data_IF_482185141478
#
_entry.id   IF_482185141478
#
_cell.length_a   1.000
_cell.length_b   1.000
_cell.length_c   1.000
_cell.angle_alpha   90.00
_cell.angle_beta   90.00
_cell.angle_gamma   90.00
#
_symmetry.space_group_name_H-M   'P 1'
#
loop_
_entity.id
_entity.type
_entity.pdbx_description
1 polymer ?
#
# COMPACT_ATOMS: atom_id res chain seq x y z
N UNK A 1 4.37 -14.86 -10.28
CA UNK A 1 3.01 -14.09 -8.92
C UNK A 1 3.75 -12.74 -9.06
N UNK A 2 2.51 -11.92 -8.82
CA UNK A 2 2.46 -10.36 -8.01
C UNK A 2 2.73 -10.06 -6.88
N UNK A 3 3.92 -9.60 -6.51
CA UNK A 3 4.18 -9.23 -5.10
C UNK A 3 3.59 -8.10 -4.36
N UNK A 4 2.87 -8.49 -3.61
CA UNK A 4 2.28 -6.80 -2.50
C UNK A 4 2.22 -6.75 -1.32
N UNK A 5 2.82 -5.26 -1.25
CA UNK A 5 3.31 -5.67 0.28
C UNK A 5 2.71 -4.46 0.66
N UNK A 6 1.60 -4.75 2.02
CA UNK A 6 0.30 -4.03 2.37
C UNK A 6 1.12 -3.94 4.21
N UNK A 7 1.12 -2.38 4.39
CA UNK A 7 1.43 -1.61 5.09
C UNK A 7 -0.01 -1.20 6.03
N UNK A 8 -0.19 -1.96 7.15
CA UNK A 8 -0.96 -1.10 8.38
C UNK A 8 -1.61 -1.59 9.67
N UNK A 9 -0.93 -0.57 10.98
CA UNK A 9 -0.94 -0.32 11.72
C UNK A 9 -1.49 -0.97 12.64
N UNK A 10 -2.00 -2.32 12.33
CA UNK A 10 -3.05 -3.00 12.73
C UNK A 10 -3.17 -4.62 12.70
N UNK A 11 -3.08 -5.58 12.94
CA UNK A 11 -2.17 -7.08 12.75
C UNK A 11 -3.48 -7.60 12.85
N UNK A 12 -4.96 -7.21 13.08
CA UNK A 12 -6.09 -7.90 13.46
C UNK A 12 -7.06 -7.70 11.50
N UNK A 13 -6.65 -5.99 11.47
CA UNK A 13 -7.12 -5.43 10.37
C UNK A 13 -6.55 -5.74 9.25
N UNK A 14 -5.04 -6.04 9.26
CA UNK A 14 -4.33 -6.38 8.25
C UNK A 14 -4.65 -7.93 7.61
N UNK A 15 -4.99 -8.87 8.68
CA UNK A 15 -5.18 -10.37 8.51
C UNK A 15 -6.49 -10.22 7.67
N UNK A 16 -7.41 -9.56 8.05
CA UNK A 16 -8.52 -9.85 7.46
C UNK A 16 -8.68 -9.16 5.95
N UNK A 17 -8.06 -7.68 5.73
CA UNK A 17 -7.88 -7.22 4.77
C UNK A 17 -6.97 -7.96 3.02
N UNK A 18 -6.02 -8.83 3.92
CA UNK A 18 -4.66 -9.49 3.42
C UNK A 18 -5.44 -10.92 2.71
N UNK A 19 -6.78 -11.48 3.63
CA UNK A 19 -6.82 -12.62 3.04
C UNK A 19 -7.91 -12.75 1.86
N UNK A 20 -8.85 -11.49 1.00
CA UNK A 20 -9.19 -11.88 -0.16
C UNK A 20 -8.01 -11.81 -1.28
N UNK A 21 -6.84 -10.83 -1.25
CA UNK A 21 -5.78 -10.65 -1.54
C UNK A 21 -4.25 -12.34 -1.72
N UNK A 22 -4.75 -12.70 -1.16
CA UNK A 22 -3.88 -13.95 -0.91
C UNK A 22 -4.76 -15.45 -1.40
N UNK A 23 -6.46 -15.04 -1.07
CA UNK A 23 -7.27 -15.84 -2.23
C UNK A 23 -7.34 -15.92 -3.25
N UNK A 24 -6.79 -14.55 -4.12
CA UNK A 24 -6.87 -14.40 -5.40
C UNK A 24 -5.57 -14.65 -5.67
N UNK A 25 -4.69 -15.26 -5.21
CA UNK A 25 -3.39 -16.04 -6.09
C UNK A 25 -2.35 -15.04 -5.84
N UNK A 26 -2.07 -13.64 -4.93
CA UNK A 26 -0.96 -13.02 -4.54
C UNK A 26 -0.25 -13.44 -3.45
N UNK A 27 1.02 -13.19 -4.04
CA UNK A 27 2.38 -12.98 -2.42
C UNK A 27 2.07 -11.91 -1.62
N UNK A 28 1.39 -11.77 -0.88
CA UNK A 28 0.81 -10.56 0.47
C UNK A 28 2.36 -10.78 1.25
N UNK A 29 3.21 -9.68 1.17
CA UNK A 29 3.61 -9.34 2.21
C UNK A 29 3.49 -8.47 2.80
N UNK A 30 3.74 -7.44 4.66
CA UNK A 30 2.82 -7.13 5.30
C UNK A 30 3.62 -6.98 6.54
N UNK A 31 3.52 -5.52 6.73
CA UNK A 31 3.83 -4.43 7.77
C UNK A 31 2.59 -4.05 8.46
N UNK A 32 3.12 -3.96 9.80
CA UNK A 32 2.59 -3.93 11.28
C UNK A 32 2.92 -2.78 12.26
N UNK A 33 3.89 -3.32 12.75
CA UNK A 33 4.88 -2.52 12.92
C UNK A 33 5.46 -1.14 12.92
N UNK A 34 5.25 -0.19 13.92
CA UNK A 34 5.78 1.09 14.12
C UNK A 34 7.24 1.26 14.05
N UNK A 35 7.72 0.42 15.08
CA UNK A 35 8.91 0.42 16.23
C UNK A 35 10.07 -0.17 14.77
N UNK A 36 9.48 -0.73 13.94
CA UNK A 36 10.95 -1.35 12.85
C UNK A 36 10.18 -1.06 11.52
N UNK A 37 10.92 -1.06 10.84
CA UNK A 37 10.80 -0.52 9.59
C UNK A 37 10.86 -1.89 8.00
N UNK A 38 10.00 -1.56 7.36
CA UNK A 38 9.71 -2.53 6.71
C UNK A 38 10.83 -2.80 5.52
N UNK A 39 11.67 -3.74 5.34
CA UNK A 39 12.84 -3.57 4.50
C UNK A 39 12.13 -4.16 2.95
N UNK A 40 12.52 -2.98 2.34
CA UNK A 40 12.28 -3.53 0.55
C UNK A 40 13.96 -3.20 0.05
N UNK A 41 14.53 -3.42 0.22
CA UNK A 41 15.81 -3.45 -0.25
C UNK A 41 16.09 -4.34 -1.14
N UNK A 42 16.04 -6.04 -0.71
CA UNK A 42 16.41 -6.91 -0.94
C UNK A 42 15.31 -7.98 -1.91
N UNK A 43 13.93 -7.39 -1.99
CA UNK A 43 12.79 -7.49 -1.94
C UNK A 43 11.78 -6.50 -2.95
N UNK A 44 11.97 -6.36 -4.02
CA UNK A 44 11.11 -4.87 -4.27
C UNK A 44 9.96 -5.43 -4.77
N UNK A 45 8.52 -5.29 -3.90
CA UNK A 45 7.29 -5.50 -4.52
C UNK A 45 6.58 -4.93 -5.79
N UNK A 46 5.70 -5.74 -6.27
CA UNK A 46 5.03 -5.38 -7.69
C UNK A 46 3.93 -4.05 -7.35
N UNK A 47 3.71 -3.92 -6.44
CA UNK A 47 2.62 -3.29 -5.80
C UNK A 47 2.60 -2.70 -4.15
N UNK A 48 2.80 -1.83 -4.17
CA UNK A 48 2.87 -1.01 -2.27
C UNK A 48 1.55 -0.42 -1.80
N UNK A 49 1.02 -1.25 -1.09
CA UNK A 49 -0.59 -0.70 -0.62
C UNK A 49 -0.40 -0.54 0.69
N UNK A 50 -0.53 1.04 0.68
CA UNK A 50 -0.81 1.51 2.60
C UNK A 50 -2.22 1.72 3.02
N UNK A 51 -2.68 1.60 4.19
CA UNK A 51 -3.65 2.06 5.18
C UNK A 51 -3.52 3.19 5.60
N UNK A 52 -4.54 4.40 4.99
CA UNK A 52 -4.38 5.42 5.98
C UNK A 52 -5.58 5.92 6.98
N UNK A 53 -5.90 4.81 7.85
CA UNK A 53 -7.15 4.51 8.96
C UNK A 53 -6.01 5.09 9.94
N UNK A 54 -5.36 4.39 10.26
CA UNK A 54 -4.40 4.63 11.76
C UNK A 54 -3.69 5.65 11.50
N UNK A 55 -2.22 5.34 10.83
CA UNK A 55 -1.32 6.01 11.00
C UNK A 55 -0.63 6.40 9.24
N UNK A 56 -1.45 8.06 8.73
CA UNK A 56 -1.11 8.01 7.51
C UNK A 56 -0.14 8.44 7.26
N UNK A 57 0.84 8.85 8.53
CA UNK A 57 2.07 9.75 8.24
C UNK A 57 2.78 8.94 8.16
N UNK A 58 3.18 7.67 8.86
CA UNK A 58 4.05 6.93 9.08
C UNK A 58 3.99 5.58 7.45
N UNK A 59 2.95 5.34 7.50
CA UNK A 59 2.15 5.44 5.81
C UNK A 59 3.08 5.83 4.55
N UNK A 60 2.58 7.08 4.48
CA UNK A 60 3.30 8.40 3.50
C UNK A 60 4.73 8.10 3.32
N UNK A 61 5.56 7.84 4.47
CA UNK A 61 6.91 8.21 4.60
C UNK A 61 7.74 6.67 3.68
N UNK A 62 6.87 5.96 3.75
CA UNK A 62 6.60 4.33 2.68
C UNK A 62 6.87 4.47 1.20
N UNK A 63 5.58 5.94 0.97
CA UNK A 63 5.11 5.98 0.01
C UNK A 63 6.61 7.15 -0.90
N UNK A 64 6.76 7.92 0.18
CA UNK A 64 8.17 8.71 -0.44
C UNK A 64 9.54 8.68 -0.34
N UNK A 65 9.43 7.49 -0.11
CA UNK A 65 10.95 6.12 0.13
C UNK A 65 10.85 5.78 -1.72
N UNK A 66 9.73 5.09 -1.84
CA UNK A 66 9.40 4.08 -3.02
C UNK A 66 10.19 5.70 -4.28
N UNK A 67 9.17 7.07 -4.04
CA UNK A 67 9.06 7.52 -5.15
C UNK A 67 10.53 8.63 -4.47
N UNK A 68 11.48 8.56 -4.01
CA UNK A 68 13.03 9.57 -3.84
C UNK A 68 13.70 8.69 -5.12
N UNK A 69 13.52 7.33 -5.33
CA UNK A 69 14.05 6.33 -6.31
C UNK A 69 13.54 6.55 -7.61
N UNK A 70 14.00 6.97 -8.68
CA UNK A 70 13.69 6.36 -10.44
C UNK A 70 12.96 5.59 -10.42
N UNK A 71 13.97 4.35 -9.99
CA UNK A 71 13.97 2.93 -10.51
C UNK A 71 12.69 1.93 -9.75
N UNK A 72 12.06 3.20 -8.55
CA UNK A 72 11.09 2.36 -7.72
C UNK A 72 9.90 3.48 -7.91
N UNK A 73 9.55 4.11 -8.50
CA UNK A 73 8.39 5.41 -8.78
C UNK A 73 7.71 4.48 -10.02
N UNK A 74 7.87 3.79 -10.73
CA UNK A 74 7.46 2.45 -11.39
C UNK A 74 6.63 1.92 -10.41
N UNK A 75 6.93 1.44 -9.28
CA UNK A 75 5.98 0.69 -8.84
C UNK A 75 4.94 1.43 -8.47
N UNK A 76 3.17 0.41 -8.63
CA UNK A 76 2.29 1.54 -8.05
C UNK A 76 2.13 1.39 -6.77
N UNK A 77 1.56 2.64 -6.26
CA UNK A 77 1.21 2.89 -4.73
C UNK A 77 -0.40 3.02 -4.94
N UNK A 78 -0.95 1.92 -3.48
CA UNK A 78 -2.05 2.46 -3.45
C UNK A 78 -2.34 2.77 -2.13
N UNK A 79 -3.44 3.62 -1.89
CA UNK A 79 -3.67 4.11 -0.04
C UNK A 79 -5.21 3.38 -0.76
N UNK A 80 -5.53 3.16 1.21
CA UNK A 80 -6.77 2.54 1.36
C UNK A 80 -7.06 2.75 2.36
N UNK A 81 -8.57 3.50 2.49
CA UNK A 81 -9.06 3.77 3.74
C UNK A 81 -8.53 4.96 4.11
N UNK A 82 -9.35 5.49 5.72
CA UNK A 82 -8.62 6.73 6.00
C UNK A 82 -9.72 8.02 5.75
N UNK A 83 -9.49 8.85 6.56
CA UNK A 83 -10.81 9.91 6.69
C UNK A 83 -10.12 10.93 4.99
N UNK A 84 -10.98 11.42 4.35
CA UNK A 84 -10.77 12.27 3.00
C UNK A 84 -10.16 13.48 3.31
N UNK A 85 -10.36 14.00 4.05
CA UNK A 85 -9.34 14.90 4.50
C UNK A 85 -7.98 14.71 4.61
N UNK A 86 -7.79 13.63 5.01
CA UNK A 86 -6.14 12.70 5.27
C UNK A 86 -5.70 12.62 3.83
N UNK A 87 -6.61 11.99 2.87
CA UNK A 87 -6.22 11.35 1.71
C UNK A 87 -5.88 12.78 0.61
N UNK A 88 -6.37 13.56 0.53
CA UNK A 88 -6.15 15.03 -0.11
C UNK A 88 -4.96 15.41 0.08
N UNK A 89 -4.65 15.59 1.60
CA UNK A 89 -3.19 16.09 1.48
C UNK A 89 -1.87 15.20 1.01
N UNK A 90 -2.61 13.21 0.57
CA UNK A 90 -1.48 12.90 0.32
C UNK A 90 -1.50 12.77 -1.20
N UNK A 91 -2.68 13.16 -1.65
CA UNK A 91 -3.13 12.78 -2.93
C UNK A 91 -1.70 13.88 -3.89
N UNK A 92 -2.17 15.67 -3.15
CA UNK A 92 -1.67 16.70 -3.44
C UNK A 92 0.15 16.61 -3.79
N UNK A 93 0.39 15.25 -2.55
CA UNK A 93 2.02 15.28 -3.15
C UNK A 93 2.31 14.24 -3.62
N UNK A 94 1.35 13.05 -3.47
CA UNK A 94 1.96 11.83 -4.43
C UNK A 94 0.66 11.68 -5.76
N UNK A 95 1.09 12.37 -6.59
CA UNK A 95 -0.18 12.13 -7.78
C UNK A 95 -0.03 11.47 -8.33
N UNK A 96 1.02 10.43 -8.18
CA UNK A 96 1.00 9.20 -9.47
C UNK A 96 0.50 8.14 -8.26
N UNK A 97 -0.16 8.08 -7.05
CA UNK A 97 -0.51 7.27 -6.40
C UNK A 97 -2.30 7.16 -6.61
N UNK A 98 -2.26 5.78 -6.49
CA UNK A 98 -4.51 5.40 -6.05
C UNK A 98 -4.43 5.25 -5.03
N UNK A 99 -6.04 6.05 -4.63
CA UNK A 99 -6.34 6.22 -3.30
C UNK A 99 -7.87 5.39 -3.67
N UNK A 100 -8.30 4.38 -2.76
CA UNK A 100 -9.44 3.89 -2.87
C UNK A 100 -10.14 3.29 -1.75
N UNK A 101 -11.42 2.96 -1.23
CA UNK A 101 -11.76 2.52 -0.04
C UNK A 101 -11.76 1.10 0.44
N UNK A 102 -11.40 0.78 1.85
CA UNK A 102 -10.99 -0.37 2.20
C UNK A 102 -11.25 -1.75 1.30
N UNK A 103 -12.87 -1.31 0.98
CA UNK A 103 -14.18 -2.71 0.05
C UNK A 103 -12.82 -2.91 -1.38
N UNK A 104 -12.89 -1.55 -1.95
CA UNK A 104 -11.84 -1.48 -3.89
C UNK A 104 -10.78 -2.06 -3.96
N UNK A 105 -10.25 -2.07 -2.60
CA UNK A 105 -8.27 -2.41 -2.51
C UNK A 105 -8.31 -3.51 -3.57
N UNK A 106 -9.12 -4.97 -3.40
CA UNK A 106 -9.08 -5.88 -4.26
C UNK A 106 -9.20 -5.92 -5.64
N UNK A 107 -9.78 -4.86 -6.13
CA UNK A 107 -10.68 -4.58 -7.49
C UNK A 107 -9.73 -3.44 -7.96
N UNK A 108 -9.07 -2.75 -7.54
CA UNK A 108 -8.17 -1.56 -8.14
C UNK A 108 -6.86 -2.40 -8.25
N UNK A 109 -6.05 -3.29 -7.24
CA UNK A 109 -5.22 -3.98 -7.41
C UNK A 109 -5.05 -5.07 -8.60
N UNK A 110 -6.30 -5.37 -8.80
CA UNK A 110 -6.67 -6.06 -10.08
C UNK A 110 -6.39 -5.32 -11.41
N UNK A 111 -7.65 -3.60 -11.38
CA UNK A 111 -7.15 -3.31 -12.54
C UNK A 111 -5.68 -2.34 -13.17
N UNK A 112 -4.85 -2.66 -11.85
CA UNK A 112 -3.72 -2.30 -12.00
C UNK A 112 -3.08 -3.20 -12.83
N UNK A 113 -3.02 -4.28 -12.66
CA UNK A 113 -2.57 -5.22 -13.24
C UNK A 113 -2.79 -6.09 -14.67
N UNK A 114 -4.35 -4.72 -15.25
CA UNK A 114 -4.39 -5.13 -16.16
C UNK A 114 -4.06 -4.53 -17.47
N UNK A 115 -3.12 -3.16 -16.83
CA UNK A 115 -2.01 -2.28 -18.32
C UNK A 115 -1.16 -2.99 -17.89
#
# INVERSE_FOLDING_TARGET
>A
MKKIFFIHFNEEELKEKIQPLKKAGYEVNYHFNTETVADFRDNLPDILAICLDRLPSHGRRYAEWLWEAKKRQQIPIVFCGGKPEKIIVVKEKLSNAFFCSNEELLSVIKKIKTT
#
